data_IF_310167797780
#
_entry.id   IF_310167797780
#
_cell.length_a   1.000
_cell.length_b   1.000
_cell.length_c   1.000
_cell.angle_alpha   90.00
_cell.angle_beta   90.00
_cell.angle_gamma   90.00
#
_symmetry.space_group_name_H-M   'P 1'
#
loop_
_entity.id
_entity.type
_entity.pdbx_description
1 polymer ?
#
# COMPACT_ATOMS: atom_id res chain seq x y z
N UNK A 1 6.51 -47.85 -45.40
CA UNK A 1 7.10 -45.99 -45.79
C UNK A 1 6.06 -45.19 -45.42
N UNK A 2 6.53 -44.72 -44.10
CA UNK A 2 5.98 -43.53 -44.32
C UNK A 2 6.19 -42.17 -44.81
N UNK A 3 5.13 -41.50 -44.99
CA UNK A 3 4.93 -40.22 -45.65
C UNK A 3 5.97 -39.00 -44.35
N UNK A 4 6.98 -38.04 -44.79
CA UNK A 4 7.68 -37.04 -43.91
C UNK A 4 6.42 -36.16 -43.65
N UNK A 5 6.16 -35.96 -42.51
CA UNK A 5 5.38 -34.63 -42.90
C UNK A 5 6.10 -33.21 -43.49
N UNK A 6 5.35 -32.97 -44.36
CA UNK A 6 5.83 -31.76 -45.28
C UNK A 6 5.79 -30.71 -44.46
N UNK A 7 6.86 -30.20 -44.18
CA UNK A 7 7.38 -29.04 -43.34
C UNK A 7 7.31 -28.18 -44.50
N UNK A 8 5.80 -27.72 -44.61
CA UNK A 8 5.63 -26.25 -45.06
C UNK A 8 5.75 -25.13 -44.62
N UNK A 9 7.61 -24.87 -44.78
CA UNK A 9 7.63 -23.63 -44.21
C UNK A 9 6.57 -22.26 -44.29
N UNK A 10 5.85 -22.25 -43.25
CA UNK A 10 5.35 -21.25 -42.68
C UNK A 10 5.82 -19.85 -42.84
N UNK A 11 5.77 -19.11 -43.84
CA UNK A 11 6.19 -18.11 -44.22
C UNK A 11 5.90 -16.95 -42.78
N UNK A 12 7.12 -16.67 -42.06
CA UNK A 12 7.08 -16.02 -40.97
C UNK A 12 7.03 -14.52 -41.39
N UNK A 13 5.84 -14.27 -41.33
CA UNK A 13 5.66 -12.72 -41.37
C UNK A 13 5.78 -11.88 -40.54
N UNK A 14 7.27 -10.99 -40.84
CA UNK A 14 7.69 -10.47 -39.23
C UNK A 14 6.94 -9.08 -38.56
N UNK A 15 5.72 -8.88 -39.89
CA UNK A 15 4.64 -8.19 -39.07
C UNK A 15 3.62 -8.49 -38.84
N UNK A 16 3.53 -9.91 -38.81
CA UNK A 16 2.52 -10.54 -37.76
C UNK A 16 2.79 -11.22 -36.52
N UNK A 17 4.44 -11.36 -36.52
CA UNK A 17 5.25 -11.69 -35.37
C UNK A 17 5.24 -10.67 -34.18
N UNK A 18 4.95 -9.43 -35.09
CA UNK A 18 5.21 -7.64 -34.28
C UNK A 18 4.16 -7.48 -33.72
N UNK A 19 2.54 -8.00 -35.01
CA UNK A 19 1.21 -7.76 -34.13
C UNK A 19 0.92 -8.12 -33.15
N UNK A 20 1.38 -9.72 -33.14
CA UNK A 20 1.20 -10.70 -31.90
C UNK A 20 2.27 -10.41 -30.51
N UNK A 21 3.40 -9.46 -30.69
CA UNK A 21 3.85 -9.67 -29.94
C UNK A 21 3.50 -8.03 -29.19
N UNK A 22 2.79 -7.37 -29.70
CA UNK A 22 2.23 -6.16 -29.51
C UNK A 22 0.98 -6.51 -28.77
N UNK A 23 0.13 -7.11 -29.25
CA UNK A 23 -1.21 -7.55 -28.55
C UNK A 23 -0.67 -8.53 -27.51
N UNK A 24 0.53 -9.49 -27.47
CA UNK A 24 0.68 -9.90 -25.74
C UNK A 24 1.28 -9.02 -24.73
N UNK A 25 1.78 -7.67 -25.39
CA UNK A 25 2.58 -6.93 -24.24
C UNK A 25 1.04 -5.91 -24.19
N UNK A 26 0.50 -6.04 -24.89
CA UNK A 26 -0.85 -4.96 -24.14
C UNK A 26 -2.14 -6.17 -23.28
N UNK A 27 -1.93 -7.09 -23.57
CA UNK A 27 -2.64 -7.93 -22.78
C UNK A 27 -1.84 -8.07 -21.56
N UNK A 28 -0.64 -8.53 -21.79
CA UNK A 28 0.38 -8.68 -20.37
C UNK A 28 0.21 -7.21 -19.20
N UNK A 29 0.60 -5.92 -20.14
CA UNK A 29 0.08 -4.89 -19.55
C UNK A 29 -1.05 -4.71 -18.91
N UNK A 30 -2.20 -5.22 -19.32
CA UNK A 30 -3.64 -4.88 -18.91
C UNK A 30 -3.60 -5.98 -17.24
N UNK A 31 -2.92 -7.26 -17.68
CA UNK A 31 -3.43 -8.56 -16.46
C UNK A 31 -2.25 -7.95 -15.15
N UNK A 32 -0.98 -7.32 -15.39
CA UNK A 32 -0.25 -6.49 -14.62
C UNK A 32 -0.45 -5.28 -14.12
N UNK A 33 -1.90 -4.57 -14.65
CA UNK A 33 -1.97 -3.39 -13.75
C UNK A 33 -1.73 -3.06 -12.77
N UNK A 34 -1.30 -1.79 -12.33
CA UNK A 34 -0.91 -1.57 -10.91
C UNK A 34 -2.95 -1.35 -10.45
N UNK A 35 -2.79 -0.86 -9.07
CA UNK A 35 -4.35 -0.88 -8.39
C UNK A 35 -5.26 -0.16 -8.71
N UNK A 36 -6.43 -0.72 -9.43
CA UNK A 36 -7.49 0.20 -9.79
C UNK A 36 -7.31 1.10 -9.09
N UNK A 37 -7.51 2.31 -9.62
CA UNK A 37 -7.54 3.96 -8.46
C UNK A 37 -8.57 4.02 -7.87
N UNK A 38 -10.01 3.80 -8.43
CA UNK A 38 -10.81 3.63 -7.84
C UNK A 38 -10.81 2.58 -6.04
N UNK A 39 -10.07 2.17 -6.23
CA UNK A 39 -9.63 1.37 -4.66
C UNK A 39 -8.84 2.06 -4.02
N UNK A 40 -7.54 2.53 -4.36
CA UNK A 40 -6.87 3.71 -3.86
C UNK A 40 -8.05 5.01 -3.11
N UNK A 41 -9.05 5.38 -3.62
CA UNK A 41 -9.66 6.20 -3.27
C UNK A 41 -10.31 5.91 -2.39
N UNK A 42 -11.12 4.19 -2.40
CA UNK A 42 -11.89 4.06 -1.81
C UNK A 42 -11.22 3.30 -0.33
N UNK A 43 -10.11 3.28 -0.30
CA UNK A 43 -9.07 2.96 0.91
C UNK A 43 -8.95 4.07 1.40
N UNK A 44 -8.81 4.85 0.92
CA UNK A 44 -8.50 6.72 0.94
C UNK A 44 -9.57 7.08 2.21
N UNK A 45 -10.50 7.10 1.47
CA UNK A 45 -12.00 7.57 2.30
C UNK A 45 -12.35 6.12 3.25
N UNK A 46 -11.96 5.51 3.72
CA UNK A 46 -11.70 4.39 4.82
C UNK A 46 -10.73 4.56 5.51
N UNK A 47 -9.54 4.62 5.34
CA UNK A 47 -8.74 5.22 6.51
C UNK A 47 -9.01 6.39 7.11
N UNK A 48 -9.32 7.62 6.87
CA UNK A 48 -9.87 8.76 6.88
C UNK A 48 -10.99 8.59 7.51
N UNK A 49 -12.08 8.01 7.47
CA UNK A 49 -12.94 7.26 8.19
C UNK A 49 -12.78 6.96 9.36
N UNK A 50 -11.64 5.71 9.36
CA UNK A 50 -11.31 4.87 10.72
C UNK A 50 -10.24 6.19 11.62
N UNK A 51 -9.01 6.53 11.27
CA UNK A 51 -8.69 7.37 12.11
C UNK A 51 -9.72 8.48 12.33
N UNK A 52 -10.04 9.43 11.64
CA UNK A 52 -11.26 10.55 12.07
C UNK A 52 -12.18 10.20 12.89
N UNK A 53 -12.82 8.58 13.43
CA UNK A 53 -13.81 8.29 14.10
C UNK A 53 -12.89 8.23 15.50
N UNK A 54 -11.01 8.01 15.38
CA UNK A 54 -10.43 7.53 16.44
C UNK A 54 -10.21 9.03 16.99
N UNK A 55 -10.31 10.20 16.24
CA UNK A 55 -9.44 11.47 16.89
C UNK A 55 -11.33 12.00 17.08
N UNK A 56 -11.66 11.65 16.64
CA UNK A 56 -13.32 12.48 17.40
C UNK A 56 -13.54 11.52 18.91
N UNK A 57 -13.00 10.31 18.77
CA UNK A 57 -12.90 10.10 20.30
C UNK A 57 -12.04 10.70 21.46
N UNK A 58 -11.02 10.55 20.93
CA UNK A 58 -9.95 11.01 22.27
C UNK A 58 -9.84 13.04 21.63
N UNK A 59 -10.34 13.54 20.76
CA UNK A 59 -10.57 15.08 20.92
C UNK A 59 -11.27 15.50 22.25
N UNK A 60 -10.97 16.19 22.80
CA UNK A 60 -11.37 17.12 24.20
C UNK A 60 -11.29 16.13 25.61
N UNK A 61 -10.40 15.28 25.36
CA UNK A 61 -9.67 14.22 26.54
C UNK A 61 -8.87 15.09 27.11
N UNK A 62 -9.19 15.82 28.71
CA UNK A 62 -8.17 16.14 29.56
C UNK A 62 -8.35 15.32 30.61
N UNK A 63 -7.40 14.67 31.03
CA UNK A 63 -6.32 14.06 30.58
C UNK A 63 -6.31 13.33 29.81
N UNK A 64 -5.33 12.87 28.44
CA UNK A 64 -5.69 12.24 27.59
C UNK A 64 -5.46 10.90 28.19
N UNK A 65 -6.41 9.65 27.52
CA UNK A 65 -6.73 8.58 28.03
C UNK A 65 -6.29 7.19 27.03
N UNK A 66 -5.94 7.88 25.41
CA UNK A 66 -6.09 7.36 24.41
C UNK A 66 -7.52 6.97 23.89
N UNK A 67 -7.57 6.16 22.61
CA UNK A 67 -8.85 5.99 21.84
C UNK A 67 -9.54 4.12 23.04
N UNK A 68 -10.68 5.10 22.79
CA UNK A 68 -11.97 4.19 23.92
C UNK A 68 -11.75 3.00 22.82
N UNK A 69 -12.22 1.28 23.78
CA UNK A 69 -12.49 -0.06 23.24
C UNK A 69 -13.41 -0.06 21.58
N UNK A 70 -14.13 0.96 21.79
CA UNK A 70 -14.99 1.38 20.41
C UNK A 70 -14.29 1.35 19.19
N UNK A 71 -13.49 2.62 19.47
CA UNK A 71 -12.63 3.36 18.18
C UNK A 71 -11.69 2.47 17.83
N UNK A 72 -11.30 1.74 18.79
CA UNK A 72 -10.08 0.36 18.31
C UNK A 72 -11.02 -0.91 17.37
N UNK A 73 -12.19 -0.69 17.86
CA UNK A 73 -13.04 -2.04 17.61
C UNK A 73 -13.20 -1.51 15.87
N UNK A 74 -13.26 -0.38 15.93
CA UNK A 74 -13.70 0.27 14.25
C UNK A 74 -12.59 -0.10 13.46
N UNK A 75 -11.20 0.29 14.23
CA UNK A 75 -10.07 0.32 13.06
C UNK A 75 -9.60 -1.24 13.12
N UNK A 76 -9.87 -2.28 13.31
CA UNK A 76 -9.51 -3.48 13.65
C UNK A 76 -10.37 -3.86 12.64
N UNK A 77 -11.95 -3.71 12.53
CA UNK A 77 -12.88 -3.90 11.60
C UNK A 77 -12.22 -3.30 9.87
N UNK A 78 -11.93 -2.14 10.34
CA UNK A 78 -11.26 -1.69 8.90
C UNK A 78 -10.18 -1.99 8.73
N UNK A 79 -9.32 -2.73 9.51
CA UNK A 79 -7.67 -3.49 9.18
C UNK A 79 -8.26 -4.43 8.39
N UNK A 80 -9.41 -5.46 8.90
CA UNK A 80 -9.98 -6.99 8.75
C UNK A 80 -10.25 -6.84 7.37
N UNK A 81 -11.62 -6.09 7.03
CA UNK A 81 -11.99 -5.23 5.51
C UNK A 81 -11.24 -5.14 4.59
N UNK A 82 -10.22 -4.13 4.70
CA UNK A 82 -9.12 -3.93 3.79
C UNK A 82 -8.57 -5.04 3.85
N UNK A 83 -7.61 -5.74 4.16
CA UNK A 83 -7.21 -6.77 4.10
C UNK A 83 -7.87 -7.90 3.19
N UNK A 84 -8.98 -8.54 3.62
CA UNK A 84 -9.49 -9.20 3.23
C UNK A 84 -10.36 -9.11 1.41
N UNK A 85 -10.35 -7.38 1.50
CA UNK A 85 -10.85 -7.00 -0.03
C UNK A 85 -9.12 -6.95 -1.05
N UNK A 86 -8.44 -6.49 -0.04
CA UNK A 86 -6.83 -6.76 -0.87
C UNK A 86 -6.38 -7.94 -1.03
N UNK A 87 -6.77 -9.25 -0.18
CA UNK A 87 -6.69 -10.74 -0.35
C UNK A 87 -7.56 -11.34 -1.47
N UNK A 88 -8.79 -10.84 -1.63
CA UNK A 88 -9.76 -11.08 -2.74
C UNK A 88 -9.27 -11.00 -4.35
N UNK A 89 -9.34 -9.52 -4.35
CA UNK A 89 -8.65 -8.79 -5.35
C UNK A 89 -7.46 -9.47 -5.49
N UNK A 90 -6.65 -9.73 -5.21
CA UNK A 90 -5.30 -10.49 -5.54
C UNK A 90 -5.45 -11.96 -5.59
N UNK A 91 -5.96 -12.61 -5.11
CA UNK A 91 -6.70 -14.11 -5.32
C UNK A 91 -7.29 -14.31 -6.75
N UNK A 92 -8.21 -13.20 -7.09
CA UNK A 92 -9.04 -12.77 -8.55
C UNK A 92 -8.06 -12.31 -9.51
N UNK A 93 -7.30 -11.62 -9.98
CA UNK A 93 -6.15 -11.34 -10.68
C UNK A 93 -5.21 -12.31 -10.56
N UNK A 94 -4.93 -13.00 -9.57
CA UNK A 94 -3.80 -14.14 -9.77
C UNK A 94 -4.42 -15.73 -10.13
N UNK A 95 -5.98 -15.37 -10.45
CA UNK A 95 -6.22 -17.06 -11.03
C UNK A 95 -6.11 -17.30 -12.73
N UNK A 96 -4.62 -18.24 -12.66
CA UNK A 96 -4.88 -18.67 -13.90
C UNK A 96 -3.62 -18.43 -13.91
N UNK A 97 -2.53 -17.31 -13.77
CA UNK A 97 -1.04 -16.94 -13.78
C UNK A 97 -0.19 -17.49 -12.38
N UNK A 98 0.76 -17.82 -13.38
CA UNK A 98 1.74 -18.46 -12.07
C UNK A 98 3.10 -17.14 -12.50
N UNK A 99 2.40 -16.23 -11.92
CA UNK A 99 3.10 -15.21 -11.65
C UNK A 99 4.22 -14.69 -10.08
N UNK A 100 5.35 -14.26 -10.19
CA UNK A 100 6.77 -14.35 -9.36
C UNK A 100 5.84 -13.23 -8.82
N UNK A 101 6.02 -13.05 -7.53
CA UNK A 101 5.06 -12.26 -6.20
C UNK A 101 6.36 -10.88 -6.63
N UNK A 102 5.49 -9.60 -6.79
CA UNK A 102 6.17 -8.05 -6.59
C UNK A 102 7.06 -7.95 -5.93
N UNK A 103 7.76 -8.54 -4.49
CA UNK A 103 8.11 -8.64 -3.54
C UNK A 103 8.83 -10.30 -3.44
N UNK A 104 10.01 -10.06 -3.18
CA UNK A 104 11.31 -11.18 -2.26
C UNK A 104 10.75 -11.64 -0.82
N UNK A 105 10.61 -13.14 -0.53
CA UNK A 105 10.50 -12.53 0.76
C UNK A 105 11.61 -12.15 2.14
N UNK A 106 12.40 -11.80 1.60
CA UNK A 106 13.20 -10.88 1.85
C UNK A 106 12.63 -9.98 2.55
N UNK A 107 12.54 -9.19 1.30
CA UNK A 107 11.65 -7.57 0.95
C UNK A 107 10.34 -8.17 2.00
N UNK A 108 9.72 -8.91 2.12
CA UNK A 108 8.54 -8.87 3.17
C UNK A 108 8.57 -9.10 4.47
N UNK A 109 9.96 -9.55 4.94
CA UNK A 109 10.58 -9.66 6.39
C UNK A 109 11.03 -8.44 6.31
N UNK A 110 11.92 -7.78 5.71
CA UNK A 110 11.80 -6.28 6.05
C UNK A 110 11.34 -5.70 6.43
N UNK A 111 10.13 -5.74 5.52
CA UNK A 111 8.82 -4.03 5.59
C UNK A 111 8.14 -4.70 6.97
N UNK A 112 8.05 -6.22 7.27
CA UNK A 112 7.27 -6.51 8.31
C UNK A 112 7.83 -6.27 9.35
N UNK A 113 9.61 -6.67 9.76
CA UNK A 113 10.67 -5.95 10.94
C UNK A 113 10.07 -4.62 10.49
N UNK A 114 10.24 -3.41 9.64
CA UNK A 114 10.17 -2.34 9.98
C UNK A 114 8.89 -1.60 10.54
N UNK A 115 7.85 -2.34 10.54
CA UNK A 115 6.47 -2.17 10.89
C UNK A 115 6.19 -2.69 12.35
N UNK A 116 7.17 -3.65 12.99
CA UNK A 116 6.77 -4.73 14.25
C UNK A 116 7.78 -4.25 14.97
N UNK A 117 9.18 -3.92 14.66
CA UNK A 117 9.98 -3.47 15.30
C UNK A 117 10.09 -2.26 16.21
N UNK A 118 9.75 -1.21 16.10
CA UNK A 118 8.80 0.25 16.09
C UNK A 118 8.13 0.26 17.99
N UNK A 119 7.24 -1.07 17.51
CA UNK A 119 6.27 -1.72 18.36
C UNK A 119 7.03 -1.90 19.89
N UNK A 120 7.82 -3.20 19.30
CA UNK A 120 8.69 -4.22 20.37
C UNK A 120 9.53 -3.15 21.45
N UNK A 121 10.23 -2.15 20.70
CA UNK A 121 11.31 -0.86 21.12
C UNK A 121 10.02 -0.07 21.77
N UNK A 122 9.02 0.10 21.17
CA UNK A 122 8.52 0.84 22.56
C UNK A 122 8.02 0.90 23.44
N UNK A 123 7.13 -0.51 24.07
CA UNK A 123 7.06 -1.06 24.77
C UNK A 123 7.85 -1.39 25.53
N UNK A 124 9.37 -1.46 25.17
CA UNK A 124 10.38 -2.21 25.94
C UNK A 124 11.13 -1.05 26.74
N UNK A 125 10.54 0.11 25.84
CA UNK A 125 10.86 1.78 26.74
C UNK A 125 9.73 2.10 27.46
N UNK A 126 8.88 1.45 27.77
CA UNK A 126 7.45 1.43 28.84
C UNK A 126 6.46 2.87 28.39
N UNK A 127 6.70 2.71 26.84
CA UNK A 127 5.21 3.48 26.49
C UNK A 127 4.21 3.32 26.36
N UNK A 128 3.13 3.38 26.83
CA UNK A 128 1.97 3.08 27.22
C UNK A 128 0.67 3.61 26.44
N UNK A 129 0.20 2.75 26.15
CA UNK A 129 -1.47 2.73 24.81
C UNK A 129 -1.76 4.16 25.76
N UNK A 130 -2.28 4.06 26.72
CA UNK A 130 -3.21 5.08 27.62
C UNK A 130 -2.68 6.63 27.61
N UNK A 131 -1.26 7.12 27.20
CA UNK A 131 -0.77 8.14 27.62
C UNK A 131 0.17 8.42 26.18
N UNK A 132 0.08 7.42 25.19
CA UNK A 132 1.41 7.95 24.28
C UNK A 132 0.75 7.31 22.30
N UNK A 133 -0.46 6.56 23.29
CA UNK A 133 -0.83 6.08 21.44
C UNK A 133 -0.62 6.51 20.42
N UNK A 134 -0.93 8.32 20.89
CA UNK A 134 -0.14 8.81 19.26
C UNK A 134 1.29 8.35 18.40
N UNK A 135 2.10 8.45 19.94
CA UNK A 135 3.68 7.80 19.09
C UNK A 135 3.77 6.28 18.40
N UNK A 136 3.01 5.57 19.00
CA UNK A 136 2.66 4.06 18.64
C UNK A 136 1.51 4.09 17.33
N UNK A 137 1.08 5.33 16.57
CA UNK A 137 0.99 4.97 15.41
C UNK A 137 1.85 5.56 14.64
N UNK A 138 2.25 6.82 15.08
CA UNK A 138 3.20 7.30 14.45
C UNK A 138 4.67 7.05 13.87
N UNK A 139 5.10 6.41 14.99
CA UNK A 139 6.91 5.99 14.79
C UNK A 139 6.63 4.47 13.92
N UNK A 140 5.84 4.09 14.02
CA UNK A 140 5.35 2.89 13.04
C UNK A 140 5.38 2.88 11.72
N UNK A 141 4.97 4.07 11.55
CA UNK A 141 4.59 4.81 10.01
C UNK A 141 6.00 5.66 9.77
N UNK A 142 6.43 6.13 10.29
CA UNK A 142 7.57 6.72 9.79
C UNK A 142 8.82 5.88 9.61
N UNK A 143 9.00 4.45 10.09
CA UNK A 143 10.18 3.60 10.12
C UNK A 143 10.02 2.50 8.65
N UNK A 144 8.43 1.75 8.95
CA UNK A 144 7.92 1.77 7.08
C UNK A 144 8.04 2.53 6.19
N UNK A 145 7.35 3.26 6.06
CA UNK A 145 7.59 4.51 5.05
C UNK A 145 9.04 5.14 4.45
N UNK A 146 10.00 5.23 5.46
CA UNK A 146 11.51 5.14 4.94
C UNK A 146 11.90 3.75 5.07
N UNK A 147 11.73 2.52 5.42
CA UNK A 147 12.55 1.23 4.79
C UNK A 147 11.35 1.18 3.24
N UNK A 148 10.33 1.09 2.91
CA UNK A 148 9.61 0.93 1.81
C UNK A 148 10.05 2.27 0.74
N UNK A 149 10.63 3.54 1.40
CA UNK A 149 11.06 4.48 0.28
C UNK A 149 12.27 3.56 0.05
N UNK A 150 13.09 3.61 0.77
CA UNK A 150 14.98 2.68 0.45
C UNK A 150 14.74 1.61 -0.06
N UNK A 151 13.34 0.65 -0.23
CA UNK A 151 13.95 -0.50 -0.83
C UNK A 151 13.12 -0.35 -2.18
N UNK A 152 11.86 0.79 -2.75
CA UNK A 152 12.10 1.10 -3.36
C UNK A 152 13.16 2.28 -4.63
N UNK A 153 13.87 3.20 -3.80
CA UNK A 153 14.65 3.49 -4.34
C UNK A 153 16.34 2.86 -5.03
N UNK A 154 16.13 1.83 -4.07
CA UNK A 154 17.16 0.61 -4.74
C UNK A 154 16.31 0.18 -5.66
N UNK A 155 15.69 -0.06 -6.25
CA UNK A 155 14.67 -0.83 -7.44
C UNK A 155 14.60 0.50 -8.32
N UNK A 156 15.19 1.73 -8.17
CA UNK A 156 15.35 2.28 -9.24
C UNK A 156 13.29 3.09 -9.48
N UNK A 157 12.82 2.35 -8.67
CA UNK A 157 10.79 3.45 -8.93
C UNK A 157 11.08 4.20 -7.77
N UNK A 158 10.98 5.62 -8.38
CA UNK A 158 11.17 6.71 -8.00
C UNK A 158 9.78 7.73 -7.07
N UNK A 159 8.95 6.50 -8.06
CA UNK A 159 7.59 6.96 -8.03
C UNK A 159 6.92 6.19 -6.76
N UNK A 160 7.27 5.14 -6.54
CA UNK A 160 6.68 4.40 -5.18
C UNK A 160 7.83 5.17 -4.09
N UNK A 161 9.10 5.02 -4.75
CA UNK A 161 10.27 6.05 -3.12
C UNK A 161 9.42 6.86 -2.58
N UNK A 162 8.84 7.63 -3.53
CA UNK A 162 7.75 8.88 -3.48
C UNK A 162 6.65 8.82 -2.50
N UNK A 163 5.82 7.70 -2.71
CA UNK A 163 4.82 7.70 -1.55
C UNK A 163 5.47 6.60 -0.49
N UNK A 164 6.24 6.10 -0.31
CA UNK A 164 6.77 5.51 0.92
C UNK A 164 7.74 6.85 2.05
N UNK A 165 8.05 8.24 0.85
CA UNK A 165 8.41 9.47 1.85
C UNK A 165 6.85 10.03 2.27
N UNK A 166 5.74 9.91 1.50
CA UNK A 166 4.68 11.09 1.92
C UNK A 166 4.31 10.18 3.50
N UNK A 167 4.16 9.33 3.14
CA UNK A 167 3.99 8.14 4.22
C UNK A 167 4.96 8.64 5.71
N UNK A 168 5.95 8.42 5.63
CA UNK A 168 6.98 9.19 6.48
C UNK A 168 6.82 9.87 6.97
N UNK A 169 6.43 11.07 5.92
CA UNK A 169 6.47 12.51 6.21
C UNK A 169 5.21 12.97 7.11
N UNK A 170 4.02 12.06 6.39
CA UNK A 170 3.08 12.40 7.60
C UNK A 170 3.12 11.66 8.96
N UNK A 171 3.83 10.64 9.03
CA UNK A 171 4.12 10.54 10.39
C UNK A 171 4.46 11.47 11.31
N UNK A 172 5.55 11.64 10.75
CA UNK A 172 6.34 12.53 11.55
C UNK A 172 5.75 14.31 11.39
N UNK A 173 4.95 14.70 10.74
CA UNK A 173 3.89 15.79 10.88
C UNK A 173 2.67 15.16 12.49
N UNK A 174 2.44 13.77 12.18
CA UNK A 174 1.33 13.45 13.03
C UNK A 174 2.32 13.32 14.59
N UNK A 175 3.38 12.92 14.57
CA UNK A 175 4.11 13.15 15.63
C UNK A 175 4.10 14.00 16.21
N UNK A 176 4.32 15.31 15.75
CA UNK A 176 4.60 16.63 16.08
C UNK A 176 2.81 17.75 16.22
N UNK A 177 1.78 16.71 15.61
CA UNK A 177 0.44 17.81 15.79
C UNK A 177 -0.10 16.92 17.53
N UNK A 178 0.89 16.04 18.53
CA UNK A 178 0.97 15.68 19.54
C UNK A 178 -0.34 14.60 19.49
N UNK A 179 -0.43 13.98 20.77
CA UNK A 179 -1.23 12.64 21.28
C UNK A 179 -2.78 12.95 20.25
N UNK A 180 -3.46 13.42 20.57
CA UNK A 180 -5.02 13.64 19.89
C UNK A 180 -4.73 14.21 18.43
N UNK A 181 -4.35 15.11 18.14
CA UNK A 181 -3.99 16.05 16.83
C UNK A 181 -3.40 14.57 15.81
N UNK A 182 -2.48 13.92 16.62
CA UNK A 182 -1.48 12.37 15.52
C UNK A 182 -2.62 11.85 14.82
N UNK A 183 -4.01 11.41 15.10
CA UNK A 183 -4.95 10.54 14.84
C UNK A 183 -5.36 11.56 13.10
N UNK A 184 -5.92 12.27 13.68
CA UNK A 184 -6.25 13.21 12.48
C UNK A 184 -5.43 13.72 11.34
N UNK A 185 -4.20 14.14 11.56
CA UNK A 185 -2.98 14.63 10.94
C UNK A 185 -2.31 13.29 9.76
N UNK A 186 -2.34 12.26 10.69
CA UNK A 186 -2.03 10.95 10.08
C UNK A 186 -3.62 10.20 9.43
N UNK A 187 -4.68 10.55 9.78
CA UNK A 187 -5.79 10.06 8.85
C UNK A 187 -5.27 11.08 7.69
N UNK A 188 -5.60 12.32 7.44
CA UNK A 188 -5.44 13.15 6.03
C UNK A 188 -4.79 12.59 5.47
N UNK A 189 -2.99 13.16 6.17
CA UNK A 189 -1.91 12.72 5.25
C UNK A 189 -2.04 11.02 4.07
N UNK A 190 -2.27 10.30 5.27
CA UNK A 190 -2.65 8.66 4.66
C UNK A 190 -3.78 8.77 3.22
N UNK A 191 -4.46 9.71 3.57
CA UNK A 191 -5.55 9.81 2.57
C UNK A 191 -5.21 10.65 1.12
N UNK A 192 -4.31 11.58 1.62
CA UNK A 192 -3.67 12.15 0.21
C UNK A 192 -2.75 11.34 0.05
N UNK A 193 -1.86 10.71 0.23
CA UNK A 193 -0.83 10.37 -0.09
C UNK A 193 -1.64 9.00 -1.09
N UNK A 194 -3.09 8.29 -0.68
CA UNK A 194 -3.20 7.39 -1.71
C UNK A 194 -4.64 8.14 -2.68
N UNK A 195 -4.73 9.18 -2.75
CA UNK A 195 -5.58 10.11 -3.54
C UNK A 195 -4.79 10.75 -4.01
N UNK A 196 -3.59 11.02 -4.42
CA UNK A 196 -2.31 11.28 -5.14
C UNK A 196 -1.27 10.34 -6.08
N UNK A 197 -1.35 9.41 -5.61
CA UNK A 197 -1.18 7.81 -5.76
C UNK A 197 -1.85 7.54 -7.16
N UNK A 198 -3.49 7.33 -6.93
CA UNK A 198 -4.26 7.33 -7.82
C UNK A 198 -4.68 7.87 -8.71
N UNK A 199 -4.46 9.30 -8.81
CA UNK A 199 -4.33 10.31 -9.80
C UNK A 199 -3.30 10.05 -10.08
N UNK A 200 -2.24 9.95 -9.96
CA UNK A 200 -0.82 10.05 -11.18
C UNK A 200 -0.89 8.61 -11.88
N UNK A 201 -1.40 7.43 -11.32
CA UNK A 201 -1.96 6.13 -12.20
C UNK A 201 -3.03 6.73 -13.48
N UNK A 202 -4.02 7.60 -12.76
CA UNK A 202 -5.32 7.70 -13.93
C UNK A 202 -4.50 8.42 -15.12
N UNK A 203 -3.49 9.70 -14.19
CA UNK A 203 -2.56 10.46 -15.11
C UNK A 203 -2.17 9.58 -16.46
N UNK A 204 -1.50 8.65 -16.06
CA UNK A 204 -0.63 7.81 -16.91
C UNK A 204 -1.17 6.93 -17.73
N UNK A 205 -2.51 6.41 -17.16
CA UNK A 205 -3.16 5.79 -18.37
C UNK A 205 -4.20 6.94 -19.63
N UNK A 206 -4.40 8.22 -19.37
CA UNK A 206 -4.94 8.84 -20.16
C UNK A 206 -3.76 9.24 -21.10
N UNK A 207 -2.60 9.28 -20.62
CA UNK A 207 -1.16 9.73 -21.57
C UNK A 207 -0.75 8.60 -22.24
N UNK A 208 -0.96 7.57 -22.18
CA UNK A 208 -0.53 6.06 -22.92
C UNK A 208 -1.93 5.87 -23.73
#
# INVERSE_FOLDING_TARGET
MNPAPDNTGGNFDPREAAALLDQTRRQARRQFEPEQPWLLAIRAVLVLAALGTVWLSVRGQHPYKGPGGSALLVVAVFVIVNYTATVAVRRRATAGVRGKSRFSPAEIAILAAAWIAPYVVMVALGVTWDSQSGYLLTVPLIVAGLAYAALMAVRADWRECGTGLAVAVTGAIGAAAGQAGAWAVTGVGLCLTLLGSAAVITWQLHRA
#
